data_IF_628307025063
#
_entry.id   IF_628307025063
#
_cell.length_a   1.000
_cell.length_b   1.000
_cell.length_c   1.000
_cell.angle_alpha   90.00
_cell.angle_beta   90.00
_cell.angle_gamma   90.00
#
_symmetry.space_group_name_H-M   'P 1'
#
loop_
_entity.id
_entity.type
_entity.pdbx_description
1 polymer ?
#
# COMPACT_ATOMS: atom_id res chain seq x y z
N UNK A 1 -9.21 -12.98 -19.71
CA UNK A 1 -9.49 -11.45 -18.69
C UNK A 1 -8.15 -11.17 -18.18
N UNK A 2 -8.04 -9.89 -17.86
CA UNK A 2 -6.50 -9.51 -17.36
C UNK A 2 -6.75 -8.49 -16.14
N UNK A 3 -6.24 -8.35 -15.58
CA UNK A 3 -5.97 -6.75 -14.81
C UNK A 3 -4.48 -6.57 -14.36
N UNK A 4 -4.95 -5.53 -14.54
CA UNK A 4 -3.88 -4.34 -14.02
C UNK A 4 -3.93 -3.50 -13.03
N UNK A 5 -3.02 -3.32 -11.76
CA UNK A 5 -3.15 -2.88 -10.50
C UNK A 5 -2.06 -2.50 -10.03
N UNK A 6 -2.04 -1.20 -9.49
CA UNK A 6 -1.11 0.08 -9.33
C UNK A 6 -1.61 0.63 -7.49
N UNK A 7 -0.41 0.08 -6.46
CA UNK A 7 -0.62 0.64 -5.34
C UNK A 7 0.69 1.89 -5.38
N UNK A 8 0.42 3.04 -5.53
CA UNK A 8 1.33 4.23 -5.21
C UNK A 8 1.09 4.90 -3.71
N UNK A 9 1.96 4.26 -3.14
CA UNK A 9 2.30 4.21 -1.56
C UNK A 9 2.52 6.17 -1.91
N UNK A 10 3.27 6.42 -2.13
CA UNK A 10 3.76 8.10 -1.86
C UNK A 10 5.23 8.10 -1.32
N UNK A 11 6.06 8.72 -1.92
CA UNK A 11 7.21 8.38 -1.60
C UNK A 11 7.67 9.21 0.24
N UNK A 12 6.41 9.94 0.51
CA UNK A 12 6.57 10.05 1.90
C UNK A 12 5.70 9.77 2.70
N UNK A 13 4.73 8.94 2.37
CA UNK A 13 4.08 7.82 2.85
C UNK A 13 5.36 6.75 2.99
N UNK A 14 5.82 6.51 2.36
CA UNK A 14 6.97 5.44 2.52
C UNK A 14 7.83 5.32 3.18
N UNK A 15 8.61 7.23 3.29
CA UNK A 15 9.36 7.12 4.62
C UNK A 15 8.76 7.59 6.00
N UNK A 16 7.82 7.50 6.11
CA UNK A 16 6.91 7.71 6.92
C UNK A 16 6.92 6.47 7.77
N UNK A 17 6.43 5.66 7.32
CA UNK A 17 5.96 4.08 7.65
C UNK A 17 6.70 2.98 7.43
N UNK A 18 7.27 2.87 6.40
CA UNK A 18 8.37 1.89 5.43
C UNK A 18 9.96 1.93 5.53
N UNK A 19 10.21 3.02 6.27
CA UNK A 19 11.47 3.78 6.19
C UNK A 19 11.73 3.98 7.73
N UNK A 20 10.96 4.89 8.45
CA UNK A 20 11.23 5.06 9.77
C UNK A 20 10.07 4.49 10.64
N UNK A 21 9.00 4.12 10.20
CA UNK A 21 8.20 3.29 10.85
C UNK A 21 7.83 2.37 11.36
N UNK A 22 6.99 1.94 12.10
CA UNK A 22 6.52 0.42 12.51
C UNK A 22 6.62 -0.77 11.64
N UNK A 23 6.59 -0.76 10.05
CA UNK A 23 6.39 -1.84 9.08
C UNK A 23 8.38 -1.41 8.47
N UNK A 24 8.92 -0.87 8.98
CA UNK A 24 10.33 -1.25 8.45
C UNK A 24 11.15 -1.83 7.92
N UNK A 25 11.21 -2.80 8.86
CA UNK A 25 11.86 -4.30 9.46
C UNK A 25 10.94 -5.32 8.94
N UNK A 26 11.48 -6.34 8.34
CA UNK A 26 10.99 -7.74 8.13
C UNK A 26 10.93 -8.61 9.27
N UNK A 27 11.60 -8.58 10.19
CA UNK A 27 11.94 -9.13 11.20
C UNK A 27 11.01 -9.09 12.35
N UNK A 28 11.06 -7.46 12.23
CA UNK A 28 9.58 -6.80 13.39
C UNK A 28 8.91 -7.17 12.94
N UNK A 29 8.04 -6.76 12.00
CA UNK A 29 7.12 -6.83 11.60
C UNK A 29 7.20 -7.52 10.48
N UNK A 30 6.53 -7.76 8.80
CA UNK A 30 6.39 -8.36 7.62
C UNK A 30 6.67 -7.79 6.81
N UNK A 31 6.71 -8.32 5.23
CA UNK A 31 7.32 -8.11 3.90
C UNK A 31 6.10 -6.54 3.55
N UNK A 32 6.90 -6.33 2.79
CA UNK A 32 6.19 -4.86 1.99
C UNK A 32 4.84 -5.14 1.76
N UNK A 33 4.54 -6.57 0.93
CA UNK A 33 3.33 -6.92 0.26
C UNK A 33 2.32 -7.55 1.27
N UNK A 34 2.84 -7.97 2.40
CA UNK A 34 2.08 -8.34 3.64
C UNK A 34 1.50 -7.05 4.56
N UNK A 35 2.22 -6.33 4.39
CA UNK A 35 1.59 -4.76 4.99
C UNK A 35 1.11 -3.98 4.42
N UNK A 36 0.89 -3.72 3.67
CA UNK A 36 0.34 -2.58 2.68
C UNK A 36 -0.48 -3.06 1.96
N UNK A 37 -0.47 -4.36 1.13
CA UNK A 37 -0.92 -4.70 -0.25
C UNK A 37 -1.20 -6.42 -0.13
N UNK A 38 -2.03 -6.81 1.15
CA UNK A 38 -2.21 -7.95 1.12
C UNK A 38 -3.85 -8.03 0.98
N UNK A 39 -4.42 -6.90 0.54
CA UNK A 39 -5.96 -6.34 0.45
C UNK A 39 -5.97 -6.13 -0.97
N UNK A 40 -4.76 -5.65 -1.56
CA UNK A 40 -5.05 -5.40 -2.93
C UNK A 40 -4.90 -6.79 -3.77
N UNK A 41 -3.94 -8.20 -3.48
CA UNK A 41 -4.28 -9.29 -3.41
C UNK A 41 -5.49 -10.05 -3.32
N UNK A 42 -6.02 -9.77 -2.00
CA UNK A 42 -7.71 -9.98 -2.00
C UNK A 42 -8.66 -9.55 -2.46
N UNK A 43 -8.41 -8.43 -3.23
CA UNK A 43 -9.42 -7.41 -3.74
C UNK A 43 -9.48 -8.01 -5.37
N UNK A 44 -8.13 -8.68 -6.24
CA UNK A 44 -8.17 -9.09 -7.31
C UNK A 44 -8.59 -10.34 -7.23
N UNK A 45 -8.10 -11.38 -6.05
CA UNK A 45 -9.20 -12.23 -6.05
C UNK A 45 -10.62 -12.48 -6.26
N UNK A 46 -10.56 -11.34 -5.56
CA UNK A 46 -12.24 -11.25 -5.39
C UNK A 46 -12.83 -10.88 -6.61
N UNK A 47 -12.67 -9.82 -7.16
CA UNK A 47 -13.05 -9.38 -8.72
C UNK A 47 -12.97 -10.33 -9.61
N UNK A 48 -11.74 -11.47 -9.79
CA UNK A 48 -11.50 -12.33 -10.83
C UNK A 48 -12.47 -13.65 -10.39
N UNK A 49 -12.63 -13.70 -9.16
CA UNK A 49 -13.53 -14.78 -8.54
C UNK A 49 -13.39 -16.52 -8.38
N UNK A 50 -12.15 -16.40 -8.99
CA UNK A 50 -11.01 -17.40 -9.25
C UNK A 50 -9.92 -17.64 -8.22
N UNK A 51 -9.43 -19.27 -7.61
CA UNK A 51 -8.31 -18.83 -7.54
C UNK A 51 -6.70 -18.72 -7.67
N UNK A 52 -6.07 -17.84 -6.94
CA UNK A 52 -4.54 -17.75 -7.94
C UNK A 52 -3.98 -19.31 -7.89
N UNK A 53 -3.40 -19.78 -8.78
CA UNK A 53 -1.98 -20.86 -9.03
C UNK A 53 -1.06 -20.91 -8.68
N UNK A 54 -0.73 -19.63 -9.68
CA UNK A 54 1.18 -19.64 -9.56
C UNK A 54 1.02 -18.07 -9.54
N UNK A 55 1.90 -17.85 -9.02
CA UNK A 55 2.93 -16.45 -8.93
C UNK A 55 4.30 -16.35 -9.59
N UNK A 56 4.80 -14.88 -9.87
CA UNK A 56 5.28 -14.74 -10.25
C UNK A 56 6.32 -13.09 -9.74
N UNK A 57 7.10 -12.67 -9.08
CA UNK A 57 7.52 -11.71 -8.60
C UNK A 57 8.81 -11.35 -8.64
N UNK A 58 9.11 -9.93 -8.36
CA UNK A 58 10.07 -8.87 -8.55
C UNK A 58 10.46 -7.83 -7.80
N UNK A 59 11.11 -7.42 -6.79
CA UNK A 59 11.08 -6.34 -5.64
C UNK A 59 12.27 -6.45 -5.50
N UNK A 60 12.77 -5.16 -4.77
CA UNK A 60 14.06 -5.08 -3.98
C UNK A 60 14.05 -3.28 -3.47
N UNK A 61 15.13 -3.28 -2.44
CA UNK A 61 15.29 -1.90 -1.72
C UNK A 61 16.33 -1.29 -2.38
N UNK A 62 16.14 0.19 -3.30
CA UNK A 62 17.23 0.69 -4.06
C UNK A 62 17.24 2.13 -3.56
N UNK A 63 16.12 2.53 -3.19
CA UNK A 63 16.56 4.14 -2.88
C UNK A 63 16.82 4.16 -1.10
N UNK A 64 16.25 3.63 -0.27
CA UNK A 64 15.87 3.99 1.03
C UNK A 64 17.26 3.10 1.51
N UNK A 65 18.60 3.61 1.25
CA UNK A 65 19.46 2.52 2.26
C UNK A 65 21.23 3.58 2.29
N UNK A 66 21.84 3.01 2.72
CA UNK A 66 23.04 4.39 3.11
C UNK A 66 23.81 4.18 2.19
N UNK A 67 23.81 3.75 0.94
CA UNK A 67 24.97 3.72 -0.39
C UNK A 67 24.22 5.21 -1.22
N UNK A 68 23.07 5.17 -0.99
CA UNK A 68 21.75 5.61 -1.77
C UNK A 68 22.01 7.65 -0.54
N UNK A 69 22.91 7.46 0.38
CA UNK A 69 23.58 8.98 1.04
C UNK A 69 24.00 9.78 0.16
N UNK A 70 23.07 10.89 0.24
CA UNK A 70 23.36 12.29 -0.86
C UNK A 70 25.34 12.26 -0.23
N UNK A 71 26.16 12.63 -0.45
CA UNK A 71 27.56 12.98 -0.11
C UNK A 71 27.32 14.30 1.18
N UNK A 72 26.21 15.37 0.56
CA UNK A 72 26.08 17.12 1.20
C UNK A 72 25.63 16.69 1.83
N UNK A 73 24.86 15.30 2.61
CA UNK A 73 24.23 15.26 3.75
C UNK A 73 25.32 15.12 5.16
N UNK A 74 26.78 14.54 4.01
CA UNK A 74 27.92 14.10 4.99
C UNK A 74 27.73 12.83 6.07
N UNK A 75 27.72 12.53 7.27
CA UNK A 75 28.12 11.31 8.29
C UNK A 75 26.49 11.75 9.17
N UNK A 76 25.89 12.78 9.12
CA UNK A 76 24.30 13.00 10.37
C UNK A 76 23.71 12.17 9.88
N UNK A 77 23.12 11.38 11.35
CA UNK A 77 22.34 10.61 11.07
C UNK A 77 20.81 10.96 11.30
N UNK A 78 20.59 12.34 11.33
CA UNK A 78 19.36 12.65 12.01
C UNK A 78 18.86 14.00 10.95
N UNK A 79 17.43 14.20 10.66
CA UNK A 79 17.79 15.57 9.96
C UNK A 79 17.83 16.73 10.56
N UNK A 80 17.35 16.76 11.73
CA UNK A 80 17.33 18.04 12.47
C UNK A 80 18.88 18.67 12.50
N UNK A 81 19.89 17.41 12.41
CA UNK A 81 21.37 17.74 12.20
C UNK A 81 22.07 18.49 11.09
N UNK A 82 21.09 17.91 9.80
CA UNK A 82 21.37 17.84 8.54
C UNK A 82 21.26 19.56 7.94
N UNK A 83 22.55 19.33 7.40
CA UNK A 83 22.53 20.91 6.81
C UNK A 83 21.77 20.72 5.44
N UNK A 84 22.08 19.50 4.51
CA UNK A 84 21.23 19.05 3.70
C UNK A 84 19.81 19.23 3.03
N UNK A 85 19.49 19.15 4.51
CA UNK A 85 17.64 18.84 4.33
C UNK A 85 17.00 20.03 4.02
N UNK A 86 17.09 21.13 3.47
CA UNK A 86 16.49 21.87 2.87
C UNK A 86 16.28 21.25 1.02
N UNK A 87 17.08 20.48 0.84
CA UNK A 87 17.60 20.17 -0.70
C UNK A 87 16.43 18.99 -0.28
N UNK A 88 16.45 18.02 0.37
CA UNK A 88 16.13 16.29 0.39
C UNK A 88 14.68 16.56 0.50
N UNK A 89 14.48 15.46 -0.46
CA UNK A 89 13.07 15.47 -0.91
C UNK A 89 12.00 14.57 0.81
N UNK A 90 12.94 13.99 1.26
CA UNK A 90 12.81 12.94 2.46
C UNK A 90 12.76 13.81 4.00
N UNK A 91 13.09 15.14 3.97
CA UNK A 91 13.36 15.83 5.02
C UNK A 91 12.03 15.79 6.26
N UNK A 92 12.58 14.64 7.10
CA UNK A 92 11.16 14.35 8.21
C UNK A 92 11.17 15.98 8.95
N UNK A 93 12.26 16.95 9.06
CA UNK A 93 11.64 18.48 9.94
C UNK A 93 10.69 19.13 9.03
N UNK A 94 10.66 19.37 7.60
CA UNK A 94 9.82 19.82 6.72
C UNK A 94 8.83 19.13 6.67
N UNK A 95 8.54 17.75 6.85
CA UNK A 95 7.35 16.92 6.71
C UNK A 95 6.62 17.50 7.25
N UNK A 96 7.12 17.19 8.95
CA UNK A 96 5.84 16.91 10.01
C UNK A 96 5.56 18.55 10.46
N UNK A 97 6.70 19.31 10.25
CA UNK A 97 6.62 21.21 11.08
C UNK A 97 5.50 21.59 9.67
N UNK A 98 5.73 21.52 8.58
CA UNK A 98 4.93 22.24 7.72
C UNK A 98 3.56 21.45 7.54
N UNK A 99 3.31 20.07 8.35
CA UNK A 99 1.97 19.93 8.41
C UNK A 99 1.18 20.71 9.89
N UNK A 100 2.24 20.65 11.27
CA UNK A 100 1.81 21.21 11.79
C UNK A 100 1.48 22.96 11.95
N UNK A 101 2.51 23.79 10.84
CA UNK A 101 1.86 25.18 10.35
C UNK A 101 0.66 25.38 9.82
N UNK A 102 0.15 23.84 8.92
CA UNK A 102 -0.96 23.95 8.49
C UNK A 102 -2.55 23.73 9.12
N UNK A 103 -1.99 23.31 9.99
CA UNK A 103 -3.01 22.89 11.14
C UNK A 103 -3.93 21.21 11.08
N UNK A 104 -2.73 20.34 10.29
CA UNK A 104 -2.99 19.03 9.47
C UNK A 104 -2.46 18.18 11.25
N UNK A 105 -3.18 18.29 12.14
CA UNK A 105 -2.78 17.48 13.44
C UNK A 105 -3.39 16.00 13.02
N UNK A 106 -3.86 15.48 12.22
CA UNK A 106 -4.46 14.11 12.34
C UNK A 106 -2.84 13.04 11.49
N UNK A 107 -3.35 12.07 11.19
CA UNK A 107 -2.31 11.02 10.97
C UNK A 107 -1.95 12.01 9.54
N UNK A 108 -0.12 12.05 9.33
CA UNK A 108 0.85 11.35 10.17
C UNK A 108 1.50 11.98 11.36
N UNK A 109 1.03 13.40 11.46
CA UNK A 109 1.47 13.83 12.60
C UNK A 109 0.98 13.60 14.13
N UNK A 110 0.09 13.20 14.41
CA UNK A 110 -0.48 12.57 15.60
C UNK A 110 -0.09 11.43 15.90
N UNK A 111 0.63 10.16 15.07
CA UNK A 111 1.90 9.62 15.43
C UNK A 111 3.22 9.61 16.31
N UNK A 112 3.80 10.54 15.90
CA UNK A 112 4.90 11.19 16.41
C UNK A 112 4.65 11.94 17.55
N UNK A 113 3.57 12.23 18.37
CA UNK A 113 3.52 13.21 18.99
C UNK A 113 2.24 13.57 19.07
N UNK A 114 1.25 13.21 20.42
CA UNK A 114 -0.36 14.21 20.57
C UNK A 114 -0.38 15.56 20.97
N UNK A 115 1.03 16.34 21.13
CA UNK A 115 0.79 17.50 21.74
C UNK A 115 1.61 18.36 20.60
N UNK A 116 0.69 18.85 19.79
CA UNK A 116 0.62 19.96 18.32
C UNK A 116 1.11 20.87 19.08
N UNK A 117 3.10 21.05 19.28
CA UNK A 117 3.23 22.73 19.19
C UNK A 117 4.93 22.14 18.62
N UNK A 118 5.21 23.28 18.08
CA UNK A 118 6.45 23.10 17.40
C UNK A 118 7.91 22.03 18.36
N UNK A 119 7.43 22.88 19.31
CA UNK A 119 8.83 22.70 20.60
C UNK A 119 8.72 20.71 20.91
N UNK A 120 7.34 20.00 20.85
CA UNK A 120 6.70 18.92 21.04
C UNK A 120 7.47 17.90 19.70
N UNK A 121 6.77 18.54 18.61
CA UNK A 121 7.06 18.06 17.39
C UNK A 121 8.89 18.07 17.16
N UNK A 122 9.46 18.66 17.47
CA UNK A 122 11.15 18.74 17.50
C UNK A 122 11.70 17.95 18.51
N UNK A 123 11.13 18.12 19.67
CA UNK A 123 11.71 16.57 20.48
C UNK A 123 11.36 15.19 20.47
N UNK A 124 9.77 15.17 19.41
CA UNK A 124 9.40 13.61 18.82
C UNK A 124 10.53 13.65 17.51
N UNK A 125 10.74 14.29 16.84
CA UNK A 125 12.51 14.28 15.79
C UNK A 125 13.39 14.45 16.13
N UNK A 126 13.78 14.79 17.58
CA UNK A 126 15.24 14.90 18.41
C UNK A 126 15.11 13.32 18.72
N UNK A 127 14.22 12.27 19.34
CA UNK A 127 14.32 11.66 20.03
C UNK A 127 13.81 10.34 19.22
N UNK A 128 12.77 10.10 18.72
CA UNK A 128 12.05 8.77 17.98
C UNK A 128 12.57 8.52 16.77
N UNK A 129 12.07 7.59 16.14
CA UNK A 129 12.28 7.17 14.98
C UNK A 129 12.33 8.04 14.00
N UNK A 130 11.19 8.47 13.95
CA UNK A 130 10.63 9.66 12.98
C UNK A 130 11.86 10.91 12.39
N UNK A 131 12.41 10.93 13.30
CA UNK A 131 13.74 12.39 12.63
C UNK A 131 15.08 11.24 12.62
N UNK A 132 14.79 9.98 11.99
CA UNK A 132 16.06 9.61 11.32
C UNK A 132 16.09 9.79 10.06
N UNK A 133 17.25 9.87 9.57
CA UNK A 133 17.47 10.17 7.91
C UNK A 133 17.16 9.05 7.48
N UNK A 134 16.53 8.94 6.09
CA UNK A 134 16.08 7.68 5.62
C UNK A 134 16.96 6.96 5.12
N UNK A 135 18.24 7.12 4.72
CA UNK A 135 19.34 6.67 3.95
C UNK A 135 20.15 5.96 5.68
N UNK A 136 20.20 6.30 6.78
CA UNK A 136 20.43 5.58 8.39
C UNK A 136 19.46 4.89 9.09
N UNK A 137 18.31 4.40 8.40
CA UNK A 137 17.32 3.74 8.85
C UNK A 137 17.76 2.34 8.72
N UNK A 138 17.14 1.31 9.48
CA UNK A 138 17.31 -0.49 9.66
C UNK A 138 16.24 -1.22 8.77
N UNK A 139 15.74 0.13 7.46
CA UNK A 139 14.63 -0.77 6.92
C UNK A 139 15.53 -1.53 5.83
N UNK A 140 14.79 -2.52 5.65
CA UNK A 140 14.79 -4.11 4.90
C UNK A 140 13.77 -4.46 4.14
N UNK A 141 12.64 -3.75 4.26
CA UNK A 141 11.26 -4.05 3.40
C UNK A 141 11.88 -3.32 1.56
N UNK A 142 11.27 -4.28 0.49
CA UNK A 142 11.55 -3.14 -0.60
C UNK A 142 10.64 -2.31 -0.80
N UNK A 143 11.39 -1.16 -1.55
CA UNK A 143 10.87 -0.14 -2.19
C UNK A 143 9.76 0.03 -3.29
N UNK A 144 9.77 -1.02 -4.17
CA UNK A 144 8.83 -1.80 -5.41
C UNK A 144 8.76 -3.12 -5.52
N UNK A 145 7.79 -3.55 -5.89
CA UNK A 145 7.85 -5.10 -6.06
C UNK A 145 6.30 -4.95 -7.29
N UNK A 146 7.07 -5.89 -8.14
CA UNK A 146 5.72 -6.06 -8.94
C UNK A 146 5.36 -7.62 -9.05
N UNK A 147 4.09 -8.19 -8.66
CA UNK A 147 3.44 -9.02 -9.00
C UNK A 147 2.65 -9.83 -10.62
N UNK A 148 3.51 -11.05 -10.97
CA UNK A 148 2.32 -11.42 -11.84
C UNK A 148 1.26 -12.37 -11.48
N UNK A 149 -0.07 -12.87 -11.33
CA UNK A 149 -0.41 -14.04 -10.85
C UNK A 149 -1.72 -14.65 -12.07
N UNK A 150 -1.59 -16.15 -12.06
CA UNK A 150 -2.08 -16.74 -12.76
C UNK A 150 -3.52 -17.20 -11.56
N UNK A 151 -4.56 -17.76 -12.71
CA UNK A 151 -5.32 -17.93 -11.92
C UNK A 151 -6.09 -19.29 -12.77
N UNK A 152 -6.91 -20.19 -12.00
CA UNK A 152 -7.16 -21.53 -12.35
C UNK A 152 -8.17 -21.22 -14.09
N UNK A 153 -8.91 -20.38 -14.14
CA UNK A 153 -9.78 -19.95 -15.27
C UNK A 153 -8.42 -19.72 -16.17
N UNK A 154 -7.33 -19.52 -16.38
CA UNK A 154 -6.58 -18.61 -17.26
C UNK A 154 -6.41 -17.07 -17.27
N UNK A 155 -7.32 -16.89 -16.29
CA UNK A 155 -7.13 -15.47 -16.29
C UNK A 155 -5.82 -14.95 -15.42
N UNK A 156 -5.04 -13.38 -15.35
CA UNK A 156 -3.75 -12.98 -15.27
C UNK A 156 -4.20 -11.44 -14.60
N UNK A 157 -3.39 -11.18 -13.54
CA UNK A 157 -3.24 -10.27 -12.92
C UNK A 157 -1.69 -9.87 -13.13
N UNK A 158 -1.70 -8.30 -13.01
CA UNK A 158 -0.10 -7.93 -12.47
C UNK A 158 -0.53 -6.80 -11.95
N UNK A 159 -0.05 -6.43 -10.58
CA UNK A 159 0.58 -6.11 -9.68
C UNK A 159 1.44 -4.86 -9.32
N UNK A 160 1.71 -3.67 -9.23
CA UNK A 160 2.97 -3.00 -8.47
C UNK A 160 2.83 -2.44 -7.77
N UNK A 161 3.22 -2.37 -6.85
CA UNK A 161 3.80 -1.58 -5.52
C UNK A 161 5.16 -0.88 -5.47
N UNK A 162 4.47 0.55 -5.43
CA UNK A 162 6.25 1.20 -4.86
C UNK A 162 5.94 2.44 -4.18
N UNK A 163 6.94 2.69 -3.57
CA UNK A 163 7.33 3.86 -2.42
C UNK A 163 7.58 5.27 -3.26
N UNK A 164 8.47 5.15 -4.32
CA UNK A 164 8.90 6.09 -5.24
C UNK A 164 7.51 6.59 -6.48
N UNK A 165 6.43 6.94 -5.74
CA UNK A 165 5.68 7.75 -6.49
C UNK A 165 5.01 9.41 -5.94
N UNK A 166 4.25 10.14 -6.41
CA UNK A 166 3.47 10.49 -5.90
C UNK A 166 2.50 9.70 -5.26
N UNK A 167 1.85 10.28 -3.82
CA UNK A 167 0.64 9.68 -3.05
C UNK A 167 -0.50 9.60 -4.01
N UNK A 168 -1.19 8.85 -4.39
CA UNK A 168 -2.62 8.70 -4.78
C UNK A 168 -3.56 7.26 -4.28
N UNK A 169 -4.28 7.53 -4.70
CA UNK A 169 -5.63 6.46 -4.77
C UNK A 169 -5.19 4.88 -5.95
N UNK A 170 -5.75 4.01 -5.41
CA UNK A 170 -5.07 2.43 -6.49
C UNK A 170 -5.63 2.77 -7.62
N UNK A 171 -4.58 2.82 -8.80
CA UNK A 171 -5.46 2.34 -10.45
C UNK A 171 -5.77 0.90 -10.83
N UNK A 172 -6.52 0.76 -11.52
CA UNK A 172 -6.84 -0.68 -11.85
C UNK A 172 -7.34 -0.43 -13.23
N UNK A 173 -6.89 -1.20 -13.77
CA UNK A 173 -7.47 -1.25 -15.29
C UNK A 173 -7.93 -3.07 -15.34
N UNK A 174 -9.42 -3.33 -15.98
CA UNK A 174 -9.94 -4.48 -16.50
C UNK A 174 -10.01 -4.75 -17.77
N UNK A 175 -9.14 -5.63 -18.74
CA UNK A 175 -9.35 -6.13 -19.67
C UNK A 175 -10.14 -7.21 -20.37
N UNK A 176 -11.53 -6.96 -20.56
CA UNK A 176 -12.50 -7.73 -21.08
C UNK A 176 -12.39 -7.76 -22.47
N UNK A 177 -13.31 -9.03 -22.95
CA UNK A 177 -13.68 -9.11 -24.32
C UNK A 177 -14.56 -8.35 -25.24
N UNK A 178 -15.39 -7.42 -24.24
CA UNK A 178 -15.66 -6.61 -25.23
C UNK A 178 -15.76 -4.79 -24.64
N UNK A 179 -15.47 -4.93 -23.73
CA UNK A 179 -14.80 -3.39 -23.10
C UNK A 179 -13.54 -3.62 -22.01
N UNK A 180 -13.03 -2.20 -21.42
CA UNK A 180 -12.40 -2.10 -20.74
C UNK A 180 -12.63 -1.12 -19.61
N UNK A 181 -12.22 -1.15 -18.39
CA UNK A 181 -12.50 -0.56 -17.21
C UNK A 181 -11.52 0.01 -16.86
N UNK A 182 -11.20 1.47 -16.39
CA UNK A 182 -10.56 2.13 -15.30
C UNK A 182 -11.24 2.48 -14.61
N UNK A 183 -10.22 2.17 -13.25
CA UNK A 183 -11.00 2.76 -12.29
C UNK A 183 -9.97 3.43 -11.21
N UNK A 184 -10.16 4.36 -10.10
CA UNK A 184 -9.25 5.27 -9.89
C UNK A 184 -9.35 5.48 -8.13
N UNK A 185 -10.35 4.70 -7.53
CA UNK A 185 -11.43 5.15 -6.52
C UNK A 185 -12.57 5.78 -6.14
N UNK A 186 -12.05 6.97 -7.22
CA UNK A 186 -13.31 8.31 -7.43
C UNK A 186 -14.08 7.89 -8.60
N UNK A 187 -13.58 7.80 -9.88
CA UNK A 187 -14.06 7.07 -11.08
C UNK A 187 -13.89 5.87 -11.45
N UNK A 188 -15.21 5.03 -12.06
CA UNK A 188 -15.14 4.44 -13.07
C UNK A 188 -15.17 4.49 -14.21
N UNK A 189 -13.94 4.31 -15.46
CA UNK A 189 -14.46 4.72 -16.32
C UNK A 189 -14.64 3.03 -17.68
N UNK A 190 -15.88 3.17 -18.20
CA UNK A 190 -16.23 1.98 -18.81
C UNK A 190 -16.00 2.51 -20.38
N UNK A 191 -15.40 2.16 -21.10
CA UNK A 191 -14.96 1.77 -22.71
C UNK A 191 -15.78 0.32 -23.13
N UNK A 192 -16.80 0.67 -24.04
CA UNK A 192 -17.50 -0.32 -24.75
C UNK A 192 -16.89 -0.53 -26.08
N UNK A 193 -16.03 -1.56 -27.29
CA UNK A 193 -15.64 -1.58 -28.14
C UNK A 193 -16.69 -2.02 -29.15
N UNK A 194 -18.14 -2.11 -28.95
CA UNK A 194 -19.00 -1.92 -30.02
C UNK A 194 -19.22 -0.48 -30.31
N UNK A 195 -19.88 -0.19 -29.37
CA UNK A 195 -20.10 1.50 -29.85
C UNK A 195 -19.18 2.43 -29.88
N UNK A 196 -17.78 2.13 -29.19
CA UNK A 196 -16.34 2.64 -29.02
C UNK A 196 -17.30 3.35 -28.39
N UNK A 197 -18.38 4.06 -27.53
CA UNK A 197 -18.30 4.82 -26.34
C UNK A 197 -17.71 4.86 -25.03
N UNK A 198 -17.76 5.54 -24.26
CA UNK A 198 -17.03 5.97 -22.76
C UNK A 198 -18.23 6.40 -21.80
N UNK A 199 -18.19 5.58 -20.81
CA UNK A 199 -19.50 5.68 -19.40
C UNK A 199 -18.83 6.31 -18.61
N UNK A 200 -18.70 7.45 -17.81
CA UNK A 200 -17.79 7.43 -16.71
C UNK A 200 -19.07 7.86 -15.51
N UNK A 201 -18.77 6.66 -14.51
CA UNK A 201 -19.01 6.64 -13.16
C UNK A 201 -18.62 7.50 -12.29
N UNK A 202 -18.91 8.11 -11.48
CA UNK A 202 -18.62 8.57 -10.20
C UNK A 202 -18.76 7.73 -8.59
N UNK A 203 -17.65 7.02 -8.41
CA UNK A 203 -18.05 6.05 -7.39
C UNK A 203 -17.89 6.72 -5.90
N UNK A 204 -17.69 7.95 -5.80
CA UNK A 204 -17.66 8.78 -4.06
C UNK A 204 -19.12 9.27 -4.31
N UNK A 205 -20.20 8.38 -3.10
CA UNK A 205 -21.10 9.06 -2.43
C UNK A 205 -20.89 10.64 -2.18
N UNK A 206 -21.94 11.40 -2.92
CA UNK A 206 -21.96 13.01 -2.07
C UNK A 206 -22.12 13.17 -0.84
N UNK A 207 -22.38 12.40 -0.06
CA UNK A 207 -22.09 12.80 1.25
C UNK A 207 -20.69 12.00 1.98
N UNK A 208 -20.44 11.27 1.54
CA UNK A 208 -18.92 10.93 1.79
C UNK A 208 -17.79 11.95 2.41
N UNK A 209 -17.52 12.35 3.59
CA UNK A 209 -16.44 13.40 3.72
C UNK A 209 -15.28 13.44 3.52
N UNK A 210 -14.93 14.24 2.70
CA UNK A 210 -12.81 13.94 2.27
C UNK A 210 -12.08 13.55 3.17
N UNK A 211 -11.49 12.55 3.26
CA UNK A 211 -10.66 11.90 3.76
C UNK A 211 -11.15 10.79 5.03
N UNK A 212 -9.96 9.85 5.52
CA UNK A 212 -10.55 8.36 6.11
C UNK A 212 -10.51 7.09 5.29
N UNK A 213 -10.66 6.31 6.15
CA UNK A 213 -10.58 4.90 5.10
C UNK A 213 -11.84 4.57 4.52
N UNK A 214 -12.50 5.76 3.47
CA UNK A 214 -13.93 5.71 2.64
C UNK A 214 -15.24 5.05 3.05
N UNK A 215 -15.67 5.00 4.83
CA UNK A 215 -15.86 4.06 5.17
C UNK A 215 -16.36 2.20 5.12
N UNK A 216 -15.14 1.90 4.41
CA UNK A 216 -15.01 0.56 4.27
C UNK A 216 -14.22 0.04 6.06
N UNK A 217 -14.02 0.49 6.62
CA UNK A 217 -13.90 -0.31 7.97
C UNK A 217 -15.24 -0.46 8.66
N UNK A 218 -15.93 0.80 8.61
CA UNK A 218 -17.66 0.97 8.97
C UNK A 218 -18.47 0.01 8.26
N UNK A 219 -18.04 -0.10 7.07
CA UNK A 219 -19.19 -0.88 6.24
C UNK A 219 -18.67 -2.58 6.47
N UNK A 220 -17.39 -2.72 6.91
CA UNK A 220 -17.03 -4.02 7.19
C UNK A 220 -17.13 -4.22 8.52
N UNK A 221 -17.40 -3.64 9.24
CA UNK A 221 -17.83 -3.56 10.90
C UNK A 221 -19.30 -4.26 10.78
N UNK A 222 -20.27 -3.19 10.09
CA UNK A 222 -21.48 -3.36 9.68
C UNK A 222 -21.79 -4.65 9.16
N UNK A 223 -20.97 -5.50 8.50
CA UNK A 223 -21.45 -6.62 7.44
C UNK A 223 -21.48 -7.60 8.21
N UNK A 224 -20.10 -7.41 9.69
CA UNK A 224 -19.42 -8.74 10.57
C UNK A 224 -20.71 -8.38 11.44
N UNK A 225 -21.63 -7.51 12.13
CA UNK A 225 -22.06 -7.22 13.02
C UNK A 225 -24.25 -7.92 12.85
N UNK A 226 -24.17 -7.59 11.45
CA UNK A 226 -25.67 -8.23 10.89
C UNK A 226 -25.25 -9.73 10.62
N UNK A 227 -23.66 -9.95 10.10
CA UNK A 227 -23.71 -11.64 9.96
C UNK A 227 -24.12 -12.22 10.99
N UNK A 228 -23.58 -11.77 12.44
CA UNK A 228 -23.32 -12.12 13.87
C UNK A 228 -24.85 -11.96 14.48
N UNK A 229 -25.54 -11.11 14.41
CA UNK A 229 -26.53 -10.48 15.11
C UNK A 229 -27.74 -11.37 14.47
N UNK A 230 -27.92 -11.55 13.01
CA UNK A 230 -29.23 -12.19 12.63
C UNK A 230 -28.77 -14.02 11.91
N UNK A 231 -27.30 -14.66 12.47
CA UNK A 231 -26.82 -15.86 11.91
C UNK A 231 -26.54 -16.06 10.38
N UNK A 232 -27.14 -15.00 9.71
CA UNK A 232 -26.74 -15.15 8.17
C UNK A 232 -25.04 -14.74 7.94
N UNK A 233 -24.42 -16.08 7.82
CA UNK A 233 -23.06 -15.63 6.80
C UNK A 233 -22.94 -15.00 5.68
N UNK A 234 -23.94 -14.68 4.88
CA UNK A 234 -23.93 -14.24 3.46
C UNK A 234 -23.73 -12.68 3.80
N UNK A 235 -23.62 -12.27 4.50
CA UNK A 235 -23.09 -10.78 5.25
C UNK A 235 -21.26 -10.73 4.88
N UNK A 236 -21.32 -12.00 4.71
CA UNK A 236 -19.24 -11.67 5.03
C UNK A 236 -19.05 -12.21 3.53
N UNK A 237 -18.53 -11.51 2.60
CA UNK A 237 -17.92 -11.57 1.23
C UNK A 237 -16.68 -12.30 1.06
N UNK A 238 -16.06 -11.90 1.75
CA UNK A 238 -14.49 -12.58 1.80
C UNK A 238 -14.20 -13.28 3.30
N UNK A 239 -14.49 -14.57 3.40
CA UNK A 239 -14.34 -15.54 4.70
C UNK A 239 -12.68 -15.98 5.18
N UNK A 240 -12.84 -16.67 6.07
CA UNK A 240 -11.43 -17.13 6.40
C UNK A 240 -10.92 -17.90 5.23
N UNK A 241 -11.66 -19.03 4.22
CA UNK A 241 -10.92 -19.12 3.51
C UNK A 241 -10.51 -18.69 2.26
N UNK A 242 -10.96 -17.60 1.73
CA UNK A 242 -10.49 -16.86 0.97
C UNK A 242 -9.08 -16.39 1.33
N UNK A 243 -9.54 -15.62 2.92
CA UNK A 243 -8.36 -15.04 3.54
C UNK A 243 -6.96 -15.29 3.39
N UNK A 244 -7.42 -16.95 3.62
CA UNK A 244 -6.05 -17.86 3.71
C UNK A 244 -5.56 -17.62 2.37
N UNK A 245 -6.41 -18.34 1.42
CA UNK A 245 -5.84 -18.51 -0.14
C UNK A 245 -5.29 -17.32 -0.46
N UNK A 246 -5.12 -15.78 -0.40
CA UNK A 246 -4.70 -14.56 -0.59
C UNK A 246 -3.64 -14.43 0.24
N UNK A 247 -3.55 -14.77 1.52
CA UNK A 247 -2.30 -14.49 2.29
C UNK A 247 -0.92 -15.71 1.78
N UNK A 248 -1.76 -16.71 1.49
CA UNK A 248 -0.73 -17.61 0.69
C UNK A 248 -0.16 -17.54 -0.39
N UNK A 249 -1.12 -16.51 -1.11
CA UNK A 249 -0.50 -15.90 -2.55
C UNK A 249 0.41 -14.85 -2.07
N UNK A 250 -0.09 -13.54 -1.45
CA UNK A 250 0.92 -13.30 -0.88
C UNK A 250 2.80 -13.93 0.12
N UNK A 251 2.80 -14.71 0.51
CA UNK A 251 3.90 -15.73 0.62
C UNK A 251 4.24 -16.06 -0.34
N UNK A 252 3.84 -16.80 -1.03
CA UNK A 252 4.34 -17.42 -2.35
C UNK A 252 4.57 -15.98 -3.39
N UNK A 253 4.38 -15.11 -2.96
CA UNK A 253 4.89 -14.07 -4.09
C UNK A 253 5.94 -13.04 -3.70
N UNK A 254 6.75 -13.45 -2.13
CA UNK A 254 8.00 -13.10 -1.38
C UNK A 254 8.62 -14.54 -1.27
N UNK A 255 8.12 -15.89 -1.55
CA UNK A 255 9.13 -16.75 -1.92
C UNK A 255 9.73 -16.74 -3.28
N UNK A 256 8.68 -16.15 -3.89
CA UNK A 256 9.03 -16.08 -5.40
C UNK A 256 9.87 -14.98 -5.88
N UNK A 257 9.61 -13.39 -5.38
CA UNK A 257 11.16 -12.68 -5.22
C UNK A 257 12.71 -13.18 -4.75
N UNK A 258 12.17 -13.89 -3.72
CA UNK A 258 13.58 -13.79 -3.26
C UNK A 258 14.39 -15.45 -3.58
N UNK A 259 13.99 -16.11 -4.23
CA UNK A 259 14.34 -16.99 -5.02
C UNK A 259 14.50 -16.97 -6.41
N UNK A 260 13.63 -15.86 -6.99
CA UNK A 260 13.91 -15.65 -8.61
C UNK A 260 13.25 -16.89 -9.46
N UNK A 261 12.12 -17.08 -8.87
CA UNK A 261 11.49 -17.89 -9.78
C UNK A 261 9.95 -18.55 -9.63
N UNK A 262 9.25 -18.62 -10.85
CA UNK A 262 7.85 -18.64 -10.46
C UNK A 262 7.28 -19.69 -8.77
N UNK A 263 6.24 -19.40 -8.62
CA UNK A 263 5.91 -20.28 -7.29
C UNK A 263 4.34 -20.78 -7.85
N UNK A 264 4.23 -22.15 -6.97
CA UNK A 264 2.58 -22.70 -7.18
C UNK A 264 1.99 -22.03 -5.53
N UNK A 265 0.60 -22.00 -6.40
CA UNK A 265 -0.35 -21.19 -4.98
C UNK A 265 -0.62 -23.06 -4.53
N UNK A 266 -0.72 -23.27 -3.39
CA UNK A 266 -0.82 -24.52 -2.88
C UNK A 266 -2.04 -24.32 -1.68
N UNK A 267 -3.27 -24.85 -1.06
CA UNK A 267 -3.99 -24.43 -0.22
C UNK A 267 -3.60 -26.13 0.08
N UNK A 268 -2.69 -26.05 0.90
CA UNK A 268 -2.54 -27.52 1.63
C UNK A 268 -3.79 -28.16 2.81
N UNK A 269 -5.04 -28.94 1.79
CA UNK A 269 -6.33 -29.54 2.07
C UNK A 269 -5.45 -30.28 3.31
N UNK A 270 -5.59 -30.02 4.58
CA UNK A 270 -5.59 -30.76 5.97
C UNK A 270 -6.58 -31.68 5.83
#
# INVERSE_FOLDING_TARGET
>A
MAIQHLEPVGYWHYAHSYVRGNWRNEAESSSMLLAKSCHDIDWIRYILGQRCVQVSSFGSLTHFKQSQKPAAAGDVMRCLDCAYEPECPYSAKRFYLDRLHQGKHSWPLNVITPVFTEAAVLQALAEGPYGRCVYECDNDVVDHQVVNLLYENGATASFTMTGLSEYADRKTVIFGTRGELRGDLSKLVHYDFLSQETTVIDTVPPDVPPGGHWDGDVNTLKSFMMAVGTGDTSYILSGAEETLETHLTVFAAEESRREGRTVTVTLDAG
#
